data_IF_938302379616
#
_entry.id   IF_938302379616
#
_cell.length_a   1.000
_cell.length_b   1.000
_cell.length_c   1.000
_cell.angle_alpha   90.00
_cell.angle_beta   90.00
_cell.angle_gamma   90.00
#
_symmetry.space_group_name_H-M   'P 1'
#
loop_
_entity.id
_entity.type
_entity.pdbx_description
1 polymer ?
#
# COMPACT_ATOMS: atom_id res chain seq x y z
N UNK A 1 21.56 -21.10 18.21
CA UNK A 1 20.91 -20.37 17.01
C UNK A 1 19.40 -20.37 16.52
N UNK A 2 18.58 -19.61 16.92
CA UNK A 2 16.88 -19.17 16.59
C UNK A 2 16.92 -19.12 15.55
N UNK A 3 16.82 -20.40 14.38
CA UNK A 3 16.28 -20.14 12.82
C UNK A 3 14.87 -18.49 12.38
N UNK A 4 15.14 -17.81 12.25
CA UNK A 4 14.46 -16.93 12.13
C UNK A 4 13.62 -17.46 10.19
N UNK A 5 12.23 -16.99 10.30
CA UNK A 5 11.52 -17.57 9.65
C UNK A 5 11.90 -17.00 8.67
N UNK A 6 11.96 -17.10 7.09
CA UNK A 6 11.82 -16.52 5.76
C UNK A 6 10.67 -15.56 5.53
N UNK A 7 9.60 -15.93 6.32
CA UNK A 7 8.49 -15.07 5.86
C UNK A 7 8.50 -13.68 7.16
N UNK A 8 9.14 -13.91 8.12
CA UNK A 8 9.54 -12.70 9.19
C UNK A 8 10.69 -11.61 8.23
N UNK A 9 11.32 -12.51 7.89
CA UNK A 9 12.19 -11.58 7.14
C UNK A 9 11.77 -11.26 5.64
N UNK A 10 11.13 -11.90 5.01
CA UNK A 10 10.02 -11.31 4.11
C UNK A 10 9.83 -9.74 4.25
N UNK A 11 9.16 -10.12 5.75
CA UNK A 11 7.75 -8.80 6.16
C UNK A 11 8.98 -7.57 6.29
N UNK A 12 10.02 -7.67 7.35
CA UNK A 12 10.72 -6.74 7.89
C UNK A 12 11.52 -5.99 6.48
N UNK A 13 12.01 -7.20 5.77
CA UNK A 13 12.61 -6.50 4.70
C UNK A 13 12.02 -5.77 3.85
N UNK A 14 10.40 -5.97 3.75
CA UNK A 14 9.51 -4.85 2.96
C UNK A 14 9.08 -3.95 3.46
N UNK A 15 9.00 -4.00 4.98
CA UNK A 15 8.47 -2.89 6.25
C UNK A 15 10.14 -1.63 5.59
N UNK A 16 11.49 -2.60 5.89
CA UNK A 16 12.45 -1.65 5.69
C UNK A 16 12.50 -0.80 4.21
N UNK A 17 12.23 -1.27 3.45
CA UNK A 17 12.21 -1.16 2.08
C UNK A 17 10.94 0.00 2.02
N UNK A 18 10.06 -0.19 2.34
CA UNK A 18 9.04 0.99 2.07
C UNK A 18 9.16 2.10 3.06
N UNK A 19 9.83 2.16 4.44
CA UNK A 19 10.27 3.34 5.22
C UNK A 19 10.90 4.23 4.31
N UNK A 20 11.82 3.85 3.49
CA UNK A 20 12.93 3.79 2.80
C UNK A 20 12.41 4.77 1.23
N UNK A 21 11.45 3.78 0.88
CA UNK A 21 10.70 4.35 0.02
C UNK A 21 9.87 5.75 -0.15
N UNK A 22 9.48 5.90 1.31
CA UNK A 22 8.46 7.15 1.46
C UNK A 22 9.33 8.34 1.62
N UNK A 23 10.63 8.75 2.18
CA UNK A 23 11.57 9.73 1.48
C UNK A 23 12.08 9.82 0.26
N UNK A 24 11.90 8.77 -0.69
CA UNK A 24 12.81 9.04 -1.72
C UNK A 24 11.78 8.53 -2.98
N UNK A 25 10.62 7.72 -3.07
CA UNK A 25 10.34 7.18 -3.86
C UNK A 25 10.41 6.37 -4.14
N UNK A 26 9.06 5.24 -4.53
CA UNK A 26 10.06 3.53 -4.95
C UNK A 26 11.02 3.72 -5.67
N UNK A 27 11.08 4.43 -7.43
CA UNK A 27 11.69 4.07 -8.20
C UNK A 27 13.36 4.33 -8.00
N UNK A 28 13.39 5.22 -7.13
CA UNK A 28 14.71 6.01 -6.48
C UNK A 28 15.37 5.29 -5.83
N UNK A 29 14.52 4.23 -4.39
CA UNK A 29 14.75 4.09 -3.93
C UNK A 29 15.23 2.30 -4.13
N UNK A 30 14.72 1.75 -4.97
CA UNK A 30 14.92 0.60 -5.53
C UNK A 30 16.32 0.77 -6.64
N UNK A 31 16.55 1.79 -7.53
CA UNK A 31 18.09 1.93 -8.11
C UNK A 31 18.78 2.16 -7.02
N UNK A 32 18.99 2.96 -5.78
CA UNK A 32 20.05 2.95 -5.13
C UNK A 32 20.11 1.94 -4.03
N UNK A 33 19.34 0.96 -4.17
CA UNK A 33 19.85 -0.20 -3.12
C UNK A 33 20.35 -1.04 -3.90
N UNK A 34 20.34 -0.87 -5.35
CA UNK A 34 21.02 -1.93 -6.09
C UNK A 34 22.90 -1.60 -5.81
N UNK A 35 23.08 -0.55 -5.40
CA UNK A 35 24.64 0.22 -5.49
C UNK A 35 24.92 0.44 -4.31
N UNK A 36 23.65 0.40 -3.21
CA UNK A 36 24.41 1.14 -1.88
C UNK A 36 23.35 0.74 -0.55
N UNK A 37 22.55 -0.93 -0.47
CA UNK A 37 21.90 -1.50 -0.34
C UNK A 37 21.77 -0.75 1.47
N UNK A 38 23.01 -0.70 1.80
CA UNK A 38 23.09 -0.02 3.60
C UNK A 38 22.51 1.16 3.80
N UNK A 39 21.48 1.82 2.53
CA UNK A 39 20.82 2.77 2.69
C UNK A 39 19.40 2.45 3.74
N UNK A 40 19.08 1.35 3.56
CA UNK A 40 17.77 0.67 4.50
C UNK A 40 17.64 0.84 5.57
N UNK A 41 19.40 0.92 6.37
CA UNK A 41 19.12 0.62 7.43
C UNK A 41 19.81 1.77 8.50
N UNK A 42 19.36 2.88 7.71
CA UNK A 42 19.67 4.19 8.90
C UNK A 42 18.79 3.92 10.43
N UNK A 43 19.53 3.78 11.34
CA UNK A 43 19.15 4.20 12.47
C UNK A 43 17.51 4.50 12.85
N UNK A 44 17.18 5.26 12.12
CA UNK A 44 16.04 5.82 12.36
C UNK A 44 14.67 5.36 11.35
N UNK A 45 15.45 4.04 10.67
CA UNK A 45 14.14 3.27 10.38
C UNK A 45 13.92 2.06 10.81
N UNK A 46 15.51 1.65 11.42
CA UNK A 46 15.42 0.98 12.54
C UNK A 46 14.33 0.99 13.41
N UNK A 47 14.46 2.16 13.45
CA UNK A 47 13.64 2.48 15.10
C UNK A 47 12.11 2.83 14.36
N UNK A 48 11.79 2.95 13.59
CA UNK A 48 10.52 3.18 12.86
C UNK A 48 9.74 1.19 12.73
N UNK A 49 10.77 0.51 12.13
CA UNK A 49 10.51 -0.39 12.12
C UNK A 49 9.91 -1.58 13.51
N UNK A 50 10.90 -1.34 14.43
CA UNK A 50 10.54 -2.21 15.78
C UNK A 50 9.52 -0.91 16.08
N UNK A 51 8.93 0.07 16.29
CA UNK A 51 7.70 0.66 16.89
C UNK A 51 6.41 -0.45 16.20
N UNK A 52 6.58 -0.20 14.86
CA UNK A 52 5.44 -0.54 14.30
C UNK A 52 5.46 -2.56 14.19
N UNK A 53 6.21 -3.06 15.16
CA UNK A 53 6.13 -4.54 15.80
C UNK A 53 6.10 -4.59 16.67
N UNK A 54 5.35 -4.21 17.89
CA UNK A 54 5.42 -5.13 18.78
C UNK A 54 5.87 -6.11 19.33
N UNK A 55 5.32 -7.93 19.32
CA UNK A 55 5.66 -8.69 18.72
C UNK A 55 7.23 -8.70 19.10
N UNK A 56 8.10 -8.15 18.38
CA UNK A 56 9.62 -7.58 18.29
C UNK A 56 10.70 -7.18 19.43
N UNK A 57 9.68 -6.54 20.66
CA UNK A 57 10.09 -5.70 21.73
C UNK A 57 11.18 -6.57 22.41
N UNK A 58 10.21 -7.82 22.65
CA UNK A 58 11.15 -8.56 23.95
C UNK A 58 12.64 -8.79 22.67
N UNK A 59 12.83 -9.11 22.03
CA UNK A 59 13.97 -9.75 20.96
C UNK A 59 15.43 -8.70 21.83
N UNK A 60 16.75 -9.57 21.80
CA UNK A 60 17.78 -9.88 22.40
C UNK A 60 18.08 -8.93 21.21
N UNK A 61 19.11 -8.09 21.66
CA UNK A 61 19.39 -7.67 20.42
C UNK A 61 20.96 -7.87 19.12
N UNK A 62 21.14 -9.11 19.48
CA UNK A 62 21.72 -9.97 18.71
C UNK A 62 21.03 -10.53 17.81
N UNK A 63 19.88 -10.95 17.69
CA UNK A 63 18.32 -11.63 17.16
C UNK A 63 17.86 -10.51 16.05
N UNK A 64 18.01 -8.90 17.07
CA UNK A 64 17.69 -7.81 16.08
C UNK A 64 18.51 -7.14 14.70
N UNK A 65 20.16 -7.71 15.18
CA UNK A 65 21.00 -7.14 14.42
C UNK A 65 20.86 -8.49 12.99
N UNK A 66 20.75 -9.67 13.65
CA UNK A 66 20.70 -10.48 13.01
C UNK A 66 19.66 -10.41 11.47
N UNK A 67 18.29 -10.76 12.22
CA UNK A 67 17.20 -10.38 11.23
C UNK A 67 17.38 -8.86 10.05
N UNK A 68 17.90 -7.77 10.48
CA UNK A 68 18.13 -6.61 9.95
C UNK A 68 19.15 -7.30 8.86
N UNK A 69 20.29 -7.36 8.74
CA UNK A 69 21.07 -8.28 8.42
C UNK A 69 20.35 -9.07 6.95
N UNK A 70 19.82 -10.43 7.34
CA UNK A 70 19.13 -11.24 6.60
C UNK A 70 17.92 -10.56 5.66
N UNK A 71 17.39 -9.17 6.33
CA UNK A 71 16.77 -8.45 5.75
C UNK A 71 17.15 -7.58 4.35
N UNK A 72 18.21 -6.87 4.92
CA UNK A 72 19.18 -6.34 3.90
C UNK A 72 19.62 -7.16 2.41
N UNK A 73 19.67 -8.17 2.78
CA UNK A 73 20.32 -9.34 2.12
C UNK A 73 19.60 -9.27 1.09
N UNK A 74 18.34 -9.63 1.62
CA UNK A 74 16.69 -10.23 1.00
C UNK A 74 16.54 -9.18 -0.16
N UNK A 75 16.32 -7.85 0.44
CA UNK A 75 16.52 -6.91 0.06
C UNK A 75 16.84 -6.41 -1.27
N UNK A 76 18.43 -6.52 -1.36
CA UNK A 76 19.64 -6.58 -2.70
C UNK A 76 19.37 -7.50 -3.72
N UNK A 77 19.43 -8.50 -3.18
CA UNK A 77 18.39 -9.89 -4.25
C UNK A 77 17.02 -9.40 -4.66
N UNK A 78 16.52 -9.05 -4.06
CA UNK A 78 14.72 -8.63 -5.08
C UNK A 78 13.93 -7.82 -5.04
N UNK A 79 15.67 -6.73 -5.20
CA UNK A 79 15.61 -5.36 -5.77
C UNK A 79 16.37 -5.89 -6.93
N UNK A 80 17.43 -7.12 -6.97
CA UNK A 80 18.08 -7.06 -8.39
C UNK A 80 16.71 -8.24 -9.64
N UNK A 81 15.84 -8.65 -8.81
CA UNK A 81 15.23 -9.56 -9.83
C UNK A 81 14.19 -9.13 -10.13
N UNK A 82 14.22 -7.37 -9.19
CA UNK A 82 12.55 -7.00 -10.14
C UNK A 82 11.52 -7.03 -8.71
N UNK A 83 11.61 -8.24 -7.98
CA UNK A 83 10.64 -8.49 -7.45
C UNK A 83 9.86 -7.23 -6.66
N UNK A 84 8.37 -7.23 -6.01
CA UNK A 84 7.60 -5.99 -4.86
C UNK A 84 7.85 -6.90 -4.08
N UNK A 85 7.96 -5.60 -3.52
CA UNK A 85 7.99 -5.61 -1.50
C UNK A 85 6.57 -5.31 -0.84
N UNK A 86 5.78 -6.32 -1.15
CA UNK A 86 4.37 -6.42 -0.56
C UNK A 86 4.25 -6.85 0.68
N UNK A 87 5.32 -7.40 1.74
CA UNK A 87 4.92 -7.85 2.77
C UNK A 87 4.46 -9.25 2.55
N UNK A 88 3.96 -9.41 3.98
CA UNK A 88 3.20 -10.62 4.22
C UNK A 88 1.97 -10.23 4.41
N UNK A 89 0.32 -10.68 3.40
CA UNK A 89 -0.51 -9.94 4.32
C UNK A 89 -1.23 -11.03 5.21
N UNK A 90 -2.14 -10.78 6.19
CA UNK A 90 -2.32 -11.67 7.62
C UNK A 90 -3.78 -11.48 7.21
N UNK A 91 -4.31 -12.43 7.61
CA UNK A 91 -5.61 -13.04 8.25
C UNK A 91 -6.36 -12.21 8.53
N UNK A 92 -6.19 -11.36 9.33
CA UNK A 92 -6.47 -10.32 10.49
C UNK A 92 -6.81 -8.89 9.44
N UNK A 93 -6.08 -8.67 8.57
CA UNK A 93 -5.89 -7.86 7.71
C UNK A 93 -7.31 -7.60 6.92
N UNK A 94 -8.48 -8.61 6.62
CA UNK A 94 -9.51 -9.02 6.08
C UNK A 94 -10.57 -8.40 7.56
N UNK A 95 -11.55 -7.30 7.12
CA UNK A 95 -12.37 -6.82 7.56
C UNK A 95 -12.20 -6.01 8.58
N UNK A 96 -10.68 -5.78 9.18
CA UNK A 96 -10.39 -4.56 10.66
C UNK A 96 -10.01 -3.11 9.22
N UNK A 97 -9.85 -3.10 8.13
CA UNK A 97 -9.28 -2.16 7.19
C UNK A 97 -8.39 -1.58 7.66
N UNK A 98 -7.52 -2.05 8.36
CA UNK A 98 -5.84 -1.66 8.77
C UNK A 98 -5.37 -2.63 9.52
N UNK A 99 -4.07 -3.11 8.69
CA UNK A 99 -2.92 -4.33 9.54
C UNK A 99 -2.68 -3.44 11.04
N UNK A 100 -1.73 -4.25 11.55
CA UNK A 100 -1.42 -4.14 13.20
C UNK A 100 -0.27 -2.70 12.73
N UNK A 101 0.87 -2.68 11.55
CA UNK A 101 1.75 -1.76 11.41
C UNK A 101 1.14 -0.37 10.91
N UNK A 102 -0.40 -0.27 10.50
CA UNK A 102 -1.48 0.84 10.14
C UNK A 102 -1.71 1.34 11.08
N UNK A 103 -2.22 0.48 12.01
CA UNK A 103 -3.36 0.91 13.51
C UNK A 103 -3.56 1.97 14.11
N UNK A 104 -2.19 2.67 14.15
CA UNK A 104 -2.04 4.04 14.88
C UNK A 104 -1.90 5.17 13.40
N UNK A 105 -1.84 4.80 12.41
CA UNK A 105 -2.11 5.85 11.98
C UNK A 105 -2.82 6.61 11.77
N UNK A 106 -2.47 8.40 11.72
CA UNK A 106 -3.64 9.24 11.97
C UNK A 106 -4.06 9.37 10.11
N UNK A 107 -5.52 9.41 9.72
CA UNK A 107 -5.44 9.83 8.56
C UNK A 107 -6.78 11.14 8.34
N UNK A 108 -7.50 11.51 9.62
CA UNK A 108 -7.90 12.49 9.61
C UNK A 108 -7.94 13.63 8.88
N UNK A 109 -6.56 14.30 9.51
CA UNK A 109 -5.94 15.36 8.40
C UNK A 109 -6.04 15.55 7.02
N UNK A 110 -5.84 13.87 6.60
CA UNK A 110 -6.55 13.96 4.85
C UNK A 110 -7.89 14.21 4.45
N UNK A 111 -8.55 14.35 5.26
CA UNK A 111 -9.59 14.04 5.02
C UNK A 111 -10.30 15.89 4.17
N UNK A 112 -10.75 15.53 3.08
CA UNK A 112 -11.30 17.59 2.57
C UNK A 112 -12.76 17.36 2.10
N UNK A 113 -13.19 18.68 1.69
CA UNK A 113 -14.47 18.77 1.18
C UNK A 113 -13.84 18.62 -0.40
N UNK A 114 -14.75 17.24 -1.26
CA UNK A 114 -14.93 17.13 -2.42
C UNK A 114 -16.64 17.04 -2.38
N UNK A 115 -16.68 17.93 -3.60
CA UNK A 115 -18.48 18.41 -4.33
C UNK A 115 -18.54 17.09 -5.32
N UNK A 116 -17.95 16.65 -6.49
CA UNK A 116 -18.15 15.63 -7.29
C UNK A 116 -16.68 14.42 -7.08
N UNK A 117 -17.03 13.10 -7.71
CA UNK A 117 -16.10 12.51 -8.21
C UNK A 117 -16.95 11.66 -8.81
N UNK A 118 -16.60 11.36 -10.43
CA UNK A 118 -17.29 10.54 -11.37
C UNK A 118 -16.79 10.61 -12.26
N UNK A 119 -17.33 9.54 -13.01
CA UNK A 119 -16.61 9.42 -14.40
C UNK A 119 -17.38 10.56 -15.43
N UNK A 120 -16.67 10.69 -16.58
CA UNK A 120 -16.88 12.10 -17.04
C UNK A 120 -18.64 11.36 -18.23
N UNK A 121 -18.38 10.22 -18.36
CA UNK A 121 -19.12 9.51 -19.61
C UNK A 121 -20.48 9.08 -18.58
N UNK A 122 -21.47 9.04 -18.41
CA UNK A 122 -22.34 8.89 -17.85
C UNK A 122 -23.30 7.69 -17.79
N UNK A 123 -22.81 7.28 -18.79
CA UNK A 123 -23.52 5.87 -19.53
C UNK A 123 -22.59 4.68 -19.42
N UNK A 124 -21.48 4.80 -18.75
CA UNK A 124 -20.00 3.84 -18.44
C UNK A 124 -20.29 4.22 -16.83
N UNK A 125 -20.76 3.97 -15.78
CA UNK A 125 -20.61 3.78 -14.82
C UNK A 125 -19.59 3.07 -14.19
N UNK A 126 -18.78 3.07 -13.42
CA UNK A 126 -17.65 2.62 -13.36
C UNK A 126 -18.36 1.08 -11.71
N UNK A 127 -17.56 0.11 -11.89
CA UNK A 127 -18.20 -0.78 -10.93
C UNK A 127 -17.59 -0.61 -9.54
N UNK A 128 -18.31 -0.61 -8.47
CA UNK A 128 -18.45 -0.16 -7.36
C UNK A 128 -17.69 -1.38 -6.91
N UNK A 129 -16.64 -2.09 -5.85
CA UNK A 129 -16.37 -3.31 -4.89
C UNK A 129 -15.46 -2.78 -3.97
N UNK A 130 -15.16 -4.15 -2.84
CA UNK A 130 -14.39 -3.92 -2.10
C UNK A 130 -13.99 -3.04 -0.83
N UNK A 131 -13.43 -3.19 0.14
CA UNK A 131 -12.80 -2.92 1.67
C UNK A 131 -11.36 -2.77 1.30
N UNK A 132 -10.73 -1.02 1.27
CA UNK A 132 -9.58 -0.59 1.29
C UNK A 132 -9.14 -1.65 3.10
N UNK A 133 -7.65 -1.89 2.51
CA UNK A 133 -6.77 -2.04 4.22
C UNK A 133 -5.62 -1.29 3.96
N UNK A 134 -5.61 -0.35 4.64
CA UNK A 134 -4.54 0.31 5.58
C UNK A 134 -3.13 -0.75 5.91
N UNK A 135 -1.91 -0.91 5.18
CA UNK A 135 -1.16 -1.19 5.72
C UNK A 135 0.76 -0.55 6.29
N UNK A 136 0.83 0.54 5.92
CA UNK A 136 1.59 2.25 6.29
C UNK A 136 2.59 1.10 7.28
N UNK A 137 3.81 1.73 6.49
CA UNK A 137 4.60 1.64 5.38
C UNK A 137 4.02 0.69 4.12
N UNK A 138 3.65 -0.71 4.07
CA UNK A 138 3.70 -0.86 3.15
C UNK A 138 2.09 -0.53 1.93
N UNK A 139 2.29 -0.98 1.27
CA UNK A 139 1.58 -0.84 0.00
C UNK A 139 -0.28 -0.84 0.83
N UNK A 140 -1.54 -0.35 0.33
CA UNK A 140 -2.60 -0.80 0.65
C UNK A 140 -2.90 -1.77 -0.05
N UNK A 141 -3.91 -2.43 0.62
CA UNK A 141 -4.55 -3.64 -0.43
C UNK A 141 -5.90 -3.47 -0.06
N UNK A 142 -6.58 -4.30 -0.84
CA UNK A 142 -8.36 -4.57 -1.14
C UNK A 142 -8.89 -6.26 -1.32
N UNK A 143 -9.92 -5.95 -0.52
CA UNK A 143 -10.66 -7.00 -0.02
C UNK A 143 -11.94 -6.95 -0.90
N UNK A 144 -11.75 -7.55 -1.58
CA UNK A 144 -13.48 -7.80 -1.98
C UNK A 144 -14.31 -9.53 -2.54
N UNK A 145 -14.99 -9.38 -2.23
CA UNK A 145 -15.91 -10.75 -2.85
C UNK A 145 -16.35 -11.25 -4.43
N UNK A 146 -16.20 -9.57 -4.93
CA UNK A 146 -16.82 -10.00 -6.50
C UNK A 146 -15.54 -10.24 -7.34
N UNK A 147 -15.96 -11.08 -8.51
CA UNK A 147 -14.50 -10.94 -9.10
C UNK A 147 -14.97 -9.38 -9.94
N UNK A 148 -13.53 -8.84 -10.63
CA UNK A 148 -13.87 -7.51 -11.37
C UNK A 148 -12.96 -8.00 -12.65
N UNK A 149 -12.38 -9.05 -12.74
CA UNK A 149 -12.50 -9.62 -14.38
C UNK A 149 -10.92 -8.54 -14.76
N UNK A 150 -10.29 -8.05 -13.61
CA UNK A 150 -9.35 -6.85 -14.01
C UNK A 150 -9.47 -5.65 -14.60
N UNK A 151 -11.10 -5.30 -14.08
CA UNK A 151 -11.23 -3.89 -14.40
C UNK A 151 -11.43 -2.57 -13.69
N UNK A 152 -10.89 -1.33 -13.91
CA UNK A 152 -11.07 0.09 -13.07
C UNK A 152 -12.40 0.07 -12.01
N UNK A 153 -12.17 -0.15 -10.62
CA UNK A 153 -13.61 0.31 -9.82
C UNK A 153 -13.48 1.25 -8.57
N UNK A 154 -14.52 1.59 -8.09
CA UNK A 154 -14.69 2.15 -7.24
C UNK A 154 -14.54 1.54 -5.81
N UNK A 155 -13.49 1.79 -4.78
CA UNK A 155 -13.45 1.22 -3.80
C UNK A 155 -14.82 1.22 -2.65
N UNK A 156 -15.56 0.31 -2.25
CA UNK A 156 -17.37 0.53 -1.48
C UNK A 156 -16.89 0.74 -0.53
N UNK A 157 -16.09 0.05 0.61
CA UNK A 157 -15.70 0.81 1.59
C UNK A 157 -14.25 1.31 2.18
N UNK A 158 -14.31 2.29 2.62
CA UNK A 158 -13.15 3.52 2.84
C UNK A 158 -12.72 3.59 4.18
N UNK A 159 -14.05 3.90 4.93
CA UNK A 159 -14.61 3.89 6.29
C UNK A 159 -13.71 3.78 7.02
N UNK A 160 -13.58 2.25 7.45
CA UNK A 160 -12.97 1.90 7.91
C UNK A 160 -11.34 1.31 8.22
N UNK A 161 -10.99 1.81 6.89
CA UNK A 161 -9.47 2.23 6.79
C UNK A 161 -8.94 3.73 7.19
N UNK A 162 -9.47 4.64 6.68
CA UNK A 162 -9.66 5.55 6.44
C UNK A 162 -10.67 6.88 8.34
N UNK A 163 -11.33 5.89 8.42
CA UNK A 163 -12.42 6.82 9.68
C UNK A 163 -13.24 7.95 8.90
N UNK A 164 -13.31 8.13 7.82
CA UNK A 164 -14.08 8.34 6.81
C UNK A 164 -14.64 7.44 5.27
N UNK A 165 -15.70 8.35 4.78
CA UNK A 165 -15.48 7.58 3.45
C UNK A 165 -14.85 8.59 1.85
N UNK A 166 -14.30 7.60 1.23
CA UNK A 166 -13.69 8.57 0.15
C UNK A 166 -13.47 7.85 -0.92
N UNK A 167 -13.51 8.82 -2.25
CA UNK A 167 -13.86 7.99 -3.33
C UNK A 167 -12.44 7.60 -4.41
N UNK A 168 -12.00 6.54 -3.53
CA UNK A 168 -10.84 5.80 -3.84
C UNK A 168 -11.59 5.21 -5.36
N UNK A 169 -10.24 5.34 -6.17
CA UNK A 169 -10.16 4.07 -7.69
C UNK A 169 -9.02 3.40 -7.61
N UNK A 170 -9.22 1.97 -8.28
CA UNK A 170 -8.34 0.90 -8.02
C UNK A 170 -8.38 0.43 -9.46
N UNK A 171 -7.72 0.15 -9.63
CA UNK A 171 -6.66 -0.64 -10.71
C UNK A 171 -6.29 -2.29 -10.21
N UNK A 172 -6.71 -3.24 -10.66
CA UNK A 172 -5.79 -4.35 -10.17
C UNK A 172 -5.99 -5.65 -11.52
N UNK A 173 -4.81 -5.81 -11.73
CA UNK A 173 -4.59 -6.84 -12.92
C UNK A 173 -5.09 -8.68 -12.10
N UNK A 174 -4.70 -8.60 -10.57
CA UNK A 174 -4.83 -9.83 -10.27
C UNK A 174 -4.98 -9.60 -8.79
N UNK A 175 -5.13 -10.72 -8.34
CA UNK A 175 -5.26 -11.11 -6.41
C UNK A 175 -5.66 -12.72 -6.04
N UNK A 176 -5.34 -12.60 -4.87
CA UNK A 176 -5.21 -14.36 -4.25
C UNK A 176 -6.94 -14.40 -3.84
N UNK A 177 -7.12 -15.04 -3.68
CA UNK A 177 -8.61 -15.70 -3.45
C UNK A 177 -8.09 -16.87 -2.73
N UNK A 178 -8.81 -16.08 -0.79
CA UNK A 178 -8.42 -17.39 0.11
C UNK A 178 -9.36 -18.05 0.14
N UNK A 179 -9.11 -19.07 1.02
CA UNK A 179 -9.84 -20.17 1.32
C UNK A 179 -10.83 -19.90 1.83
N UNK A 180 -11.98 -18.92 2.26
CA UNK A 180 -12.74 -18.24 2.57
C UNK A 180 -13.82 -17.72 1.11
N UNK A 181 -12.78 -17.46 0.01
CA UNK A 181 -13.73 -17.04 -1.14
C UNK A 181 -13.33 -15.40 -1.16
N UNK A 182 -12.77 -14.74 -0.30
CA UNK A 182 -12.35 -13.20 -0.03
C UNK A 182 -11.49 -13.39 -1.60
N UNK A 183 -11.60 -12.31 -2.25
CA UNK A 183 -10.37 -12.04 -3.06
C UNK A 183 -9.47 -10.78 -2.93
N UNK A 184 -8.04 -11.37 -2.87
CA UNK A 184 -7.08 -10.40 -1.57
C UNK A 184 -6.30 -9.18 -2.93
N UNK A 185 -6.03 -8.37 -2.58
CA UNK A 185 -5.17 -7.86 -4.07
C UNK A 185 -4.57 -6.38 -3.42
N UNK A 186 -3.16 -7.13 -3.50
CA UNK A 186 -2.04 -6.93 -2.95
C UNK A 186 -1.31 -5.70 -3.35
N UNK A 187 -1.32 -5.32 -4.46
CA UNK A 187 -0.92 -3.97 -4.84
C UNK A 187 -1.64 -3.44 -6.38
N UNK A 188 -2.72 -3.17 -5.75
CA UNK A 188 -3.76 -1.97 -6.62
C UNK A 188 -2.99 -0.90 -6.93
N UNK A 189 -3.44 -0.39 -8.23
CA UNK A 189 -2.93 1.59 -8.37
C UNK A 189 -4.11 1.98 -7.62
N UNK A 190 -3.86 2.73 -6.55
CA UNK A 190 -4.97 3.53 -6.19
C UNK A 190 -5.02 4.87 -6.42
N UNK A 191 -6.09 5.69 -6.95
CA UNK A 191 -5.89 6.68 -7.56
C UNK A 191 -7.12 7.36 -6.97
N UNK A 192 -6.19 8.47 -6.24
CA UNK A 192 -6.85 9.46 -4.85
C UNK A 192 -6.88 10.96 -5.65
N UNK A 193 -8.47 10.89 -5.52
CA UNK A 193 -8.56 12.65 -5.93
C UNK A 193 -7.85 13.32 -4.49
N UNK A 194 -7.13 14.59 -4.81
CA UNK A 194 -6.60 15.69 -3.79
C UNK A 194 -6.71 16.65 -4.35
N UNK A 195 -6.77 17.69 -3.46
CA UNK A 195 -6.81 19.29 -3.91
C UNK A 195 -5.86 20.05 -4.25
N UNK A 196 -4.70 19.30 -3.84
CA UNK A 196 -3.55 20.17 -4.22
C UNK A 196 -2.39 19.10 -4.25
N UNK A 197 -1.19 19.15 -5.17
CA UNK A 197 0.43 18.57 -5.14
C UNK A 197 0.07 17.86 -3.68
N UNK A 198 0.75 19.34 -2.51
CA UNK A 198 0.67 18.93 -1.00
C UNK A 198 0.16 18.52 -0.48
N UNK A 199 -1.28 18.14 -0.90
CA UNK A 199 -2.39 16.98 0.22
C UNK A 199 -1.88 15.79 -0.98
N UNK A 200 -1.62 15.57 -2.17
CA UNK A 200 -1.23 13.93 -2.64
C UNK A 200 -0.23 13.75 -1.96
N UNK A 201 0.87 14.29 -2.00
CA UNK A 201 2.24 13.77 -0.75
C UNK A 201 1.82 13.73 0.33
N UNK A 202 0.53 14.43 1.11
CA UNK A 202 0.69 13.63 2.41
C UNK A 202 -0.40 12.14 2.23
N UNK A 203 -1.11 12.00 1.04
CA UNK A 203 -1.86 10.78 0.87
C UNK A 203 -1.12 9.37 0.52
N UNK A 204 0.22 10.22 -0.20
CA UNK A 204 1.09 8.89 -0.79
C UNK A 204 1.92 8.66 0.23
N UNK A 205 2.40 9.47 1.36
CA UNK A 205 3.19 8.89 2.87
C UNK A 205 2.26 7.43 3.44
N UNK A 206 0.90 8.22 3.66
CA UNK A 206 -0.64 6.82 4.54
C UNK A 206 -0.10 6.01 2.98
N UNK A 207 -0.70 6.07 1.88
CA UNK A 207 -0.95 4.76 1.25
C UNK A 207 0.35 5.14 -0.31
N UNK A 208 1.31 3.89 0.12
CA UNK A 208 2.53 4.24 -0.66
C UNK A 208 1.96 4.15 -2.28
N UNK A 209 1.17 3.02 -2.45
CA UNK A 209 0.65 2.93 -4.14
C UNK A 209 -0.37 3.61 -4.47
N UNK A 210 -0.51 4.87 -3.72
CA UNK A 210 -1.41 5.99 -4.15
C UNK A 210 -1.03 6.98 -5.39
N UNK A 211 -1.90 6.91 -6.41
CA UNK A 211 -1.81 7.90 -7.42
C UNK A 211 -2.82 8.82 -7.38
N UNK A 212 -2.51 10.41 -6.52
CA UNK A 212 -3.12 10.96 -6.30
C UNK A 212 -3.17 11.97 -7.92
N UNK A 213 -4.29 12.41 -7.96
CA UNK A 213 -4.96 13.61 -8.92
C UNK A 213 -6.18 14.46 -8.73
N UNK A 214 -5.67 15.64 -9.26
CA UNK A 214 -6.47 17.49 -8.37
C UNK A 214 -7.84 16.84 -9.44
N UNK A 215 -7.76 17.35 -10.64
CA UNK A 215 -8.93 17.30 -11.59
C UNK A 215 -9.43 16.41 -12.26
N UNK A 216 -8.76 15.54 -12.87
CA UNK A 216 -8.99 14.37 -13.74
C UNK A 216 -7.83 13.48 -14.15
N UNK A 217 -8.13 12.18 -13.74
CA UNK A 217 -7.14 11.35 -14.32
C UNK A 217 -8.22 10.27 -15.04
N UNK A 218 -7.20 9.76 -16.28
CA UNK A 218 -7.39 8.74 -17.09
C UNK A 218 -7.42 7.50 -16.86
N UNK A 219 -8.23 6.62 -16.48
CA UNK A 219 -7.48 4.90 -16.30
C UNK A 219 -7.95 4.31 -17.54
N UNK A 220 -6.59 3.49 -17.56
CA UNK A 220 -7.03 2.23 -18.37
C UNK A 220 -8.14 0.83 -18.09
N UNK A 221 -9.36 0.88 -18.85
CA UNK A 221 -9.95 -0.57 -18.99
C UNK A 221 -9.21 -1.48 -19.86
N UNK A 222 -9.21 -2.54 -19.24
CA UNK A 222 -8.77 -3.86 -19.95
C UNK A 222 -9.43 -4.18 -21.43
N UNK A 223 -10.43 -3.69 -21.63
CA UNK A 223 -11.39 -4.12 -23.28
C UNK A 223 -12.35 -3.37 -23.12
N UNK A 224 -11.77 -1.72 -22.88
CA UNK A 224 -12.82 -0.78 -23.14
C UNK A 224 -11.87 0.34 -23.86
N UNK A 225 -13.03 1.57 -23.92
CA UNK A 225 -12.22 2.80 -23.75
C UNK A 225 -12.09 3.53 -22.20
N UNK A 226 -10.87 4.13 -21.89
CA UNK A 226 -10.76 4.42 -20.69
C UNK A 226 -11.37 5.03 -20.04
N UNK A 227 -11.49 5.21 -18.40
CA UNK A 227 -12.50 5.38 -17.26
C UNK A 227 -11.84 7.28 -17.33
N UNK A 228 -12.43 8.06 -17.67
CA UNK A 228 -12.53 9.33 -17.19
C UNK A 228 -12.82 10.13 -16.33
N UNK A 229 -12.24 10.66 -14.95
CA UNK A 229 -12.91 10.39 -13.91
C UNK A 229 -12.57 11.86 -13.47
N UNK A 230 -13.25 12.76 -13.48
CA UNK A 230 -13.53 13.73 -13.09
C UNK A 230 -13.95 14.15 -11.26
N UNK A 231 -12.75 14.99 -10.65
CA UNK A 231 -12.81 15.71 -8.84
C UNK A 231 -13.53 17.04 -9.52
N UNK A 232 -13.87 17.71 -8.30
CA UNK A 232 -14.70 18.52 -7.83
C UNK A 232 -14.60 19.28 -6.52
N UNK A 233 -14.05 20.42 -6.22
CA UNK A 233 -13.56 20.88 -4.61
C UNK A 233 -14.65 22.08 -4.20
#
# INVERSE_FOLDING_TARGET
MTTISPQITYHIASILFWIAARESGYTKTLAQIITEPEMVVKTRYIKELFSRMPCTNDWPTETRVEVISAAMHYIKIAAKAGDRFLGTPRSDDYGHGRSEEARHEATAHLRHTIRTCKAIDPEAPMPRAGELCLRTPLPAMIFTTKDLGGEAFVITNTEKALGFHWPIIATAYSGHRTDNGVLMIMDPELHIPVPSQTVGAQWSRIIPNAVPFIDQVSIPAPAGQPFDIRATW
#
